data_IF_343260433376
#
_entry.id   IF_343260433376
#
_cell.length_a   1.000
_cell.length_b   1.000
_cell.length_c   1.000
_cell.angle_alpha   90.00
_cell.angle_beta   90.00
_cell.angle_gamma   90.00
#
_symmetry.space_group_name_H-M   'P 1'
#
loop_
_entity.id
_entity.type
_entity.pdbx_description
1 polymer ?
#
# COMPACT_ATOMS: atom_id res chain seq x y z
N UNK A 1 12.67 11.74 -24.00
CA UNK A 1 10.95 11.71 -23.73
C UNK A 1 10.26 11.28 -25.06
N UNK A 2 10.83 12.56 -25.62
CA UNK A 2 9.42 11.80 -27.03
C UNK A 2 9.63 10.57 -27.73
N UNK A 3 10.41 9.94 -28.15
CA UNK A 3 10.11 8.47 -28.04
C UNK A 3 8.98 7.69 -27.27
N UNK A 4 9.43 7.58 -26.13
CA UNK A 4 8.09 7.10 -25.20
C UNK A 4 7.07 7.61 -25.32
N UNK A 5 6.66 8.73 -25.57
CA UNK A 5 5.62 8.84 -25.68
C UNK A 5 4.57 8.54 -26.98
N UNK A 6 5.65 8.64 -28.04
CA UNK A 6 5.24 7.99 -29.46
C UNK A 6 4.97 6.25 -29.69
N UNK A 7 5.36 5.87 -28.59
CA UNK A 7 5.47 4.19 -28.67
C UNK A 7 4.80 3.72 -27.38
N UNK A 8 4.15 4.50 -26.19
CA UNK A 8 2.76 4.57 -25.80
C UNK A 8 1.19 4.75 -26.58
N UNK A 9 1.44 6.01 -27.24
CA UNK A 9 0.33 6.27 -28.07
C UNK A 9 -0.01 5.20 -28.79
N UNK A 10 0.90 4.43 -29.66
CA UNK A 10 0.85 3.56 -30.53
C UNK A 10 0.22 2.35 -30.15
N UNK A 11 0.88 1.49 -29.33
CA UNK A 11 -0.12 0.53 -28.04
C UNK A 11 -1.31 0.88 -27.34
N UNK A 12 -1.64 2.40 -26.91
CA UNK A 12 -2.81 2.72 -26.48
C UNK A 12 -4.14 2.56 -27.69
N UNK A 13 -3.66 3.11 -28.73
CA UNK A 13 -4.18 3.01 -30.48
C UNK A 13 -4.56 2.00 -30.47
N UNK A 14 -3.49 0.64 -30.45
CA UNK A 14 -4.03 -0.32 -30.99
C UNK A 14 -5.11 -1.17 -29.85
N UNK A 15 -4.28 -1.09 -28.78
CA UNK A 15 -5.38 -1.57 -27.10
C UNK A 15 -6.82 -1.05 -27.54
N UNK A 16 -6.98 0.12 -27.67
CA UNK A 16 -8.13 0.91 -28.24
C UNK A 16 -9.44 0.45 -29.26
N UNK A 17 -8.59 0.27 -30.71
CA UNK A 17 -8.62 -0.42 -31.84
C UNK A 17 -9.46 -1.70 -31.68
N UNK A 18 -8.43 -2.68 -30.94
CA UNK A 18 -8.79 -4.03 -30.67
C UNK A 18 -10.24 -4.06 -29.89
N UNK A 19 -10.51 -2.81 -28.79
CA UNK A 19 -12.01 -3.04 -27.61
C UNK A 19 -12.73 -2.37 -28.40
N UNK A 20 -12.57 -1.41 -29.61
CA UNK A 20 -13.88 -1.01 -29.93
C UNK A 20 -14.02 -1.80 -31.49
N UNK A 21 -13.30 -2.66 -32.05
CA UNK A 21 -13.63 -3.45 -33.28
C UNK A 21 -15.06 -4.27 -33.16
N UNK A 22 -15.09 -5.01 -31.52
CA UNK A 22 -16.05 -5.82 -31.18
C UNK A 22 -17.26 -4.79 -31.26
N UNK A 23 -17.28 -3.67 -30.30
CA UNK A 23 -18.24 -2.80 -29.63
C UNK A 23 -19.05 -2.42 -31.41
N UNK A 24 -17.66 -2.02 -32.00
CA UNK A 24 -18.62 -1.36 -33.90
C UNK A 24 -19.33 -2.56 -34.48
N UNK A 25 -19.01 -4.04 -34.27
CA UNK A 25 -19.57 -5.25 -35.23
C UNK A 25 -20.80 -5.24 -34.17
N UNK A 26 -21.32 -5.08 -33.23
CA UNK A 26 -22.21 -4.97 -32.53
C UNK A 26 -23.12 -4.27 -32.84
N UNK A 27 -22.59 -2.94 -32.71
CA UNK A 27 -24.07 -1.86 -33.44
C UNK A 27 -24.01 -2.10 -34.59
N UNK A 28 -23.10 -2.13 -35.79
CA UNK A 28 -23.67 -2.23 -37.10
C UNK A 28 -24.88 -4.09 -37.26
N UNK A 29 -24.24 -4.87 -36.36
CA UNK A 29 -24.54 -6.22 -36.22
C UNK A 29 -26.37 -6.03 -35.88
N UNK A 30 -26.56 -4.84 -34.54
CA UNK A 30 -27.96 -4.68 -33.71
C UNK A 30 -29.16 -3.87 -35.00
N UNK A 31 -28.15 -2.90 -36.08
CA UNK A 31 -28.93 -2.13 -37.30
C UNK A 31 -29.27 -3.09 -38.42
N UNK A 32 -28.47 -3.81 -38.55
CA UNK A 32 -28.99 -4.95 -39.46
C UNK A 32 -30.00 -5.93 -39.72
N UNK A 33 -29.33 -7.10 -38.73
CA UNK A 33 -30.12 -8.11 -38.42
C UNK A 33 -31.20 -8.43 -37.48
N UNK A 34 -31.05 -7.86 -36.28
CA UNK A 34 -31.93 -7.62 -35.25
C UNK A 34 -32.05 -8.97 -34.42
N UNK A 35 -31.50 -9.89 -34.52
CA UNK A 35 -30.67 -11.08 -33.93
C UNK A 35 -29.48 -10.90 -33.40
N UNK A 36 -29.74 -10.90 -31.40
CA UNK A 36 -28.63 -10.51 -30.89
C UNK A 36 -27.78 -11.76 -30.40
N UNK A 37 -28.68 -13.11 -30.76
CA UNK A 37 -28.01 -13.90 -29.98
C UNK A 37 -26.65 -15.08 -31.26
N UNK A 38 -27.24 -15.04 -32.27
CA UNK A 38 -26.54 -15.67 -33.19
C UNK A 38 -24.89 -15.65 -33.27
N UNK A 39 -24.71 -14.47 -32.85
CA UNK A 39 -23.10 -14.03 -33.00
C UNK A 39 -22.20 -14.28 -32.07
N UNK A 40 -22.80 -14.55 -30.61
CA UNK A 40 -22.21 -15.10 -29.47
C UNK A 40 -21.62 -16.57 -29.63
N UNK A 41 -21.90 -17.12 -30.50
CA UNK A 41 -21.76 -18.76 -31.28
C UNK A 41 -21.09 -18.32 -32.18
N UNK A 42 -20.45 -17.16 -32.81
CA UNK A 42 -19.56 -16.98 -33.33
C UNK A 42 -18.22 -17.53 -33.08
N UNK A 43 -17.70 -18.18 -33.85
CA UNK A 43 -16.26 -19.02 -33.14
C UNK A 43 -14.82 -17.60 -33.45
N UNK A 44 -15.25 -16.92 -33.79
CA UNK A 44 -14.86 -15.49 -33.97
C UNK A 44 -14.90 -14.57 -32.37
N UNK A 45 -15.90 -15.00 -32.26
CA UNK A 45 -16.21 -14.23 -31.02
C UNK A 45 -15.65 -15.16 -29.53
N UNK A 46 -15.61 -15.97 -29.58
CA UNK A 46 -15.45 -16.98 -28.72
C UNK A 46 -14.10 -16.47 -28.67
N UNK A 47 -13.60 -17.05 -29.45
CA UNK A 47 -11.67 -17.11 -29.66
C UNK A 47 -11.31 -15.24 -29.35
N UNK A 48 -12.03 -14.41 -29.48
CA UNK A 48 -11.65 -12.89 -28.98
C UNK A 48 -11.68 -12.80 -27.84
N UNK A 49 -12.91 -12.94 -27.21
CA UNK A 49 -13.01 -13.40 -25.37
C UNK A 49 -12.22 -13.99 -24.69
N UNK A 50 -12.02 -15.26 -25.27
CA UNK A 50 -11.14 -16.05 -24.73
C UNK A 50 -9.42 -15.57 -24.92
N UNK A 51 -9.55 -14.77 -25.77
CA UNK A 51 -7.90 -14.24 -25.40
C UNK A 51 -7.96 -13.16 -24.72
N UNK A 52 -9.55 -12.19 -24.59
CA UNK A 52 -8.62 -11.38 -23.52
C UNK A 52 -9.26 -11.74 -21.92
N UNK A 53 -9.96 -12.79 -22.11
CA UNK A 53 -9.86 -13.57 -20.63
C UNK A 53 -8.57 -13.80 -20.04
N UNK A 54 -7.66 -14.30 -21.09
CA UNK A 54 -6.07 -14.81 -20.90
C UNK A 54 -5.67 -13.76 -20.61
N UNK A 55 -5.96 -12.82 -21.28
CA UNK A 55 -4.71 -11.63 -20.79
C UNK A 55 -5.44 -10.95 -19.57
N UNK A 56 -6.59 -10.92 -19.39
CA UNK A 56 -6.77 -9.94 -18.07
C UNK A 56 -6.32 -10.75 -16.67
N UNK A 57 -6.87 -12.22 -17.38
CA UNK A 57 -5.76 -13.35 -16.19
C UNK A 57 -4.31 -13.37 -15.85
N UNK A 58 -3.82 -13.34 -17.13
CA UNK A 58 -2.24 -13.12 -16.88
C UNK A 58 -1.75 -11.37 -16.48
N UNK A 59 -2.83 -10.57 -16.92
CA UNK A 59 -2.43 -9.38 -15.75
C UNK A 59 -2.49 -9.18 -14.86
N UNK A 60 -3.67 -9.84 -14.13
CA UNK A 60 -3.70 -9.90 -12.76
C UNK A 60 -2.65 -10.89 -11.97
N UNK A 61 -2.40 -11.91 -12.83
CA UNK A 61 -1.20 -12.25 -11.64
C UNK A 61 0.37 -11.36 -12.30
N UNK A 62 0.71 -11.02 -13.28
CA UNK A 62 1.49 -10.19 -13.12
C UNK A 62 1.49 -8.67 -12.31
N UNK A 63 0.46 -8.27 -12.12
CA UNK A 63 0.27 -7.37 -10.70
C UNK A 63 0.33 -8.27 -9.21
N UNK A 64 0.28 -9.54 -9.42
CA UNK A 64 -0.02 -9.93 -8.18
C UNK A 64 1.67 -10.14 -7.45
N UNK A 65 2.61 -10.67 -9.18
CA UNK A 65 3.80 -10.99 -8.55
C UNK A 65 4.74 -9.81 -8.54
N UNK A 66 4.68 -8.35 -9.42
CA UNK A 66 5.48 -7.38 -8.97
C UNK A 66 5.01 -6.98 -7.99
N UNK A 67 4.25 -7.14 -7.21
CA UNK A 67 3.05 -6.53 -5.62
C UNK A 67 4.01 -7.37 -4.68
N UNK A 68 4.70 -8.61 -5.06
CA UNK A 68 5.23 -9.30 -4.06
C UNK A 68 6.31 -9.32 -4.31
N UNK A 69 7.16 -8.74 -5.14
CA UNK A 69 8.39 -8.99 -5.68
C UNK A 69 8.97 -7.79 -4.94
N UNK A 70 8.25 -6.54 -4.81
CA UNK A 70 8.42 -5.43 -4.55
C UNK A 70 8.49 -4.95 -2.72
N UNK A 71 7.61 -6.13 -2.11
CA UNK A 71 7.81 -6.97 -0.86
C UNK A 71 9.04 -7.11 -0.27
N UNK A 72 9.95 -8.44 -1.01
CA UNK A 72 10.68 -9.19 -0.97
C UNK A 72 12.04 -7.99 -0.48
N UNK A 73 12.05 -7.38 -1.83
CA UNK A 73 13.18 -6.29 -1.65
C UNK A 73 12.97 -5.38 -0.43
N UNK A 74 12.27 -5.05 0.20
CA UNK A 74 12.16 -4.58 0.88
C UNK A 74 12.73 -4.74 2.47
N UNK A 75 12.57 -5.71 2.79
CA UNK A 75 12.51 -6.77 3.91
C UNK A 75 14.15 -7.04 4.41
N UNK A 76 15.29 -6.28 3.66
CA UNK A 76 16.59 -5.86 3.94
C UNK A 76 16.68 -4.44 4.59
N UNK A 77 15.97 -4.16 6.19
CA UNK A 77 16.94 -2.84 6.22
C UNK A 77 17.13 -3.82 7.81
N UNK A 78 18.69 -3.64 7.83
CA UNK A 78 19.44 -3.80 8.71
C UNK A 78 18.82 -3.55 9.86
N UNK A 79 18.12 -4.50 10.58
CA UNK A 79 17.65 -4.16 12.39
C UNK A 79 18.74 -3.81 13.36
N UNK A 80 19.20 -2.79 13.42
CA UNK A 80 20.26 -2.15 14.36
C UNK A 80 19.05 -2.66 15.85
N UNK A 81 19.19 -3.24 16.11
CA UNK A 81 18.49 -3.96 17.85
C UNK A 81 19.27 -3.61 19.11
N UNK A 82 18.75 -2.64 19.86
CA UNK A 82 19.86 -1.55 20.83
C UNK A 82 19.57 -2.75 22.09
N UNK A 83 20.93 -2.38 22.43
CA UNK A 83 21.82 -3.76 23.58
C UNK A 83 21.05 -3.99 24.69
N UNK A 84 20.33 -2.53 25.53
CA UNK A 84 19.53 -2.24 26.45
C UNK A 84 18.00 -2.03 26.19
N UNK A 85 17.20 -2.43 24.75
CA UNK A 85 16.07 -2.24 24.67
C UNK A 85 15.66 -0.77 24.47
N UNK A 86 14.34 -0.58 24.86
CA UNK A 86 13.81 0.59 24.23
C UNK A 86 13.16 0.95 25.12
N UNK A 87 12.69 2.78 25.29
CA UNK A 87 12.22 3.47 26.02
C UNK A 87 10.84 3.98 25.39
N UNK A 88 9.61 4.00 25.75
CA UNK A 88 8.40 4.25 25.24
C UNK A 88 8.55 5.92 25.75
N UNK A 89 8.35 6.91 24.79
CA UNK A 89 8.63 7.94 25.01
C UNK A 89 7.19 8.88 24.88
N UNK A 90 6.57 8.42 23.58
CA UNK A 90 5.16 8.76 23.41
C UNK A 90 3.90 8.17 23.16
N UNK A 91 2.62 8.19 22.85
CA UNK A 91 1.55 8.32 22.61
C UNK A 91 0.96 8.81 21.59
N UNK A 92 0.91 8.21 20.27
CA UNK A 92 0.71 9.67 18.90
C UNK A 92 -0.33 8.85 18.28
N UNK A 93 -1.53 9.89 18.34
CA UNK A 93 -2.87 9.38 17.45
C UNK A 93 -2.89 9.96 16.17
N UNK A 94 -2.30 8.52 14.61
CA UNK A 94 -2.29 8.95 13.49
C UNK A 94 -2.81 7.95 12.56
N UNK A 95 -3.89 8.60 12.20
CA UNK A 95 -4.72 7.72 10.78
C UNK A 95 -5.57 7.00 11.61
N UNK A 96 -6.62 7.82 12.94
CA UNK A 96 -7.21 6.55 13.24
C UNK A 96 -6.60 5.35 14.37
N UNK A 97 -4.89 4.94 14.30
CA UNK A 97 -4.56 4.14 15.34
C UNK A 97 -3.64 5.45 16.15
N UNK A 98 -3.20 4.16 17.25
CA UNK A 98 -2.72 4.76 18.25
C UNK A 98 -1.13 4.19 18.03
N UNK A 99 -0.19 5.05 18.11
CA UNK A 99 1.73 5.11 17.67
C UNK A 99 2.25 4.84 18.89
N UNK A 100 3.35 3.82 19.44
CA UNK A 100 3.64 4.31 20.51
C UNK A 100 5.43 4.97 19.85
N UNK A 101 5.76 5.85 20.29
CA UNK A 101 6.96 6.14 19.38
C UNK A 101 7.95 5.77 20.89
N UNK A 102 9.29 5.60 20.65
CA UNK A 102 10.56 4.63 21.38
C UNK A 102 11.84 4.79 20.49
N UNK A 103 12.62 5.50 21.81
CA UNK A 103 13.67 5.20 21.41
C UNK A 103 14.98 4.24 21.80
N UNK A 104 15.56 4.30 21.33
CA UNK A 104 16.69 2.85 21.25
C UNK A 104 17.80 3.02 22.98
N UNK A 105 17.91 2.37 23.44
CA UNK A 105 18.19 2.12 24.69
C UNK A 105 20.04 1.30 24.34
N UNK A 106 21.24 2.50 24.14
CA UNK A 106 22.07 2.18 24.08
C UNK A 106 23.40 1.59 25.05
N UNK A 107 22.72 2.33 26.38
CA UNK A 107 24.01 2.34 27.55
C UNK A 107 22.78 2.45 28.64
N UNK A 108 23.16 1.97 29.86
CA UNK A 108 22.66 2.02 31.16
C UNK A 108 22.12 3.66 31.50
N UNK A 109 23.56 4.38 31.41
CA UNK A 109 23.67 5.91 31.37
C UNK A 109 22.74 6.64 30.42
N UNK A 110 21.64 6.09 29.32
CA UNK A 110 21.17 7.00 28.42
C UNK A 110 19.56 6.81 28.71
N UNK A 111 19.54 5.83 29.88
CA UNK A 111 18.08 5.54 30.50
C UNK A 111 17.66 6.40 31.05
N UNK A 112 16.52 7.15 30.75
CA UNK A 112 15.66 8.37 31.49
C UNK A 112 16.21 9.58 31.19
N UNK A 113 17.13 9.88 30.10
CA UNK A 113 17.72 10.64 30.21
C UNK A 113 17.00 11.83 28.78
N UNK A 114 17.08 13.33 29.47
CA UNK A 114 16.34 13.68 28.71
C UNK A 114 16.92 14.27 27.16
N UNK A 115 18.52 14.28 26.97
CA UNK A 115 18.63 13.84 25.86
C UNK A 115 18.34 13.27 24.50
N UNK A 116 17.20 13.36 23.99
CA UNK A 116 16.34 11.98 23.11
C UNK A 116 17.03 12.63 21.70
N UNK A 117 17.56 11.48 21.86
CA UNK A 117 18.11 11.46 20.20
C UNK A 117 16.86 11.50 18.47
N UNK A 118 16.73 12.68 18.41
CA UNK A 118 15.44 12.63 17.40
C UNK A 118 15.85 11.89 15.93
N UNK A 119 16.63 11.14 15.97
CA UNK A 119 17.17 10.74 14.41
C UNK A 119 17.06 8.95 14.76
N UNK A 120 17.04 8.72 16.23
CA UNK A 120 17.01 7.07 16.16
C UNK A 120 15.61 7.25 16.89
N UNK A 121 14.04 7.91 16.89
CA UNK A 121 13.26 7.09 17.25
C UNK A 121 12.76 6.61 16.01
N UNK A 122 11.65 5.75 16.76
CA UNK A 122 11.09 4.71 15.80
C UNK A 122 9.65 4.59 16.74
N UNK A 123 8.69 4.28 15.83
CA UNK A 123 7.05 3.78 16.25
C UNK A 123 7.11 2.24 16.28
N UNK A 124 6.99 1.80 17.47
CA UNK A 124 6.31 0.36 17.84
C UNK A 124 5.20 -0.03 16.69
N UNK A 125 5.70 -1.43 16.03
CA UNK A 125 4.66 -1.94 15.25
C UNK A 125 4.64 -3.57 15.44
N UNK A 126 3.32 -3.99 15.81
CA UNK A 126 2.38 -2.98 15.24
C UNK A 126 1.59 -1.59 15.83
N UNK A 127 1.12 -1.10 15.18
CA UNK A 127 0.49 -0.36 16.05
C UNK A 127 -1.03 -0.91 16.94
N UNK A 128 -1.50 0.49 17.64
CA UNK A 128 -2.39 -0.28 19.00
C UNK A 128 -3.81 0.55 18.49
N UNK A 129 -5.17 0.09 18.81
CA UNK A 129 -6.29 0.16 18.52
C UNK A 129 -6.75 1.35 19.27
N UNK A 130 -7.36 1.99 18.62
CA UNK A 130 -7.89 3.48 19.23
C UNK A 130 -8.58 3.20 19.97
N UNK A 131 -9.47 1.91 20.78
CA UNK A 131 -10.90 1.79 21.22
C UNK A 131 -10.51 1.07 22.81
N UNK A 132 -9.16 0.13 22.63
CA UNK A 132 -9.16 -1.00 23.55
C UNK A 132 -7.43 -1.16 23.93
N UNK A 133 -6.49 -0.57 23.17
CA UNK A 133 -5.11 -0.06 22.75
C UNK A 133 -4.36 -1.17 22.56
N UNK A 134 -5.41 -2.67 22.46
CA UNK A 134 -4.46 -3.75 21.86
C UNK A 134 -3.80 -3.83 20.31
N UNK A 135 -2.72 -4.26 20.31
CA UNK A 135 -1.90 -4.58 19.26
C UNK A 135 -2.91 -5.05 18.51
N UNK A 136 -2.72 -4.80 16.92
CA UNK A 136 -3.67 -4.29 15.70
C UNK A 136 -3.16 -5.67 14.38
N UNK A 137 -3.64 -6.39 13.94
CA UNK A 137 -3.21 -7.80 12.79
C UNK A 137 -3.44 -6.73 11.62
N UNK A 138 -2.05 -6.90 11.03
CA UNK A 138 -2.25 -6.43 9.22
C UNK A 138 -2.19 -7.85 8.96
N UNK A 139 -3.59 -7.84 7.47
CA UNK A 139 -3.39 -8.84 6.77
C UNK A 139 -3.58 -8.01 5.48
N UNK A 140 -3.00 -8.80 4.50
CA UNK A 140 -3.18 -8.14 3.29
C UNK A 140 -4.59 -8.40 2.54
N UNK A 141 -4.95 -7.78 1.50
CA UNK A 141 -6.38 -8.33 1.45
C UNK A 141 -6.10 -8.52 -0.88
N UNK A 142 -6.97 -9.30 -1.17
CA UNK A 142 -6.50 -9.28 -2.80
C UNK A 142 -6.24 -8.34 -3.12
N UNK A 143 -6.41 -7.23 -3.05
CA UNK A 143 -6.38 -5.89 -4.11
C UNK A 143 -4.98 -5.31 -3.99
N UNK A 144 -4.18 -6.00 -3.00
CA UNK A 144 -2.99 -5.24 -2.22
C UNK A 144 -3.40 -4.17 -1.28
N UNK A 145 -3.93 -4.38 -0.69
CA UNK A 145 -4.50 -2.96 0.34
C UNK A 145 -4.06 -3.74 1.77
N UNK A 146 -3.98 -3.26 2.49
CA UNK A 146 -3.65 -3.37 3.89
C UNK A 146 -4.77 -3.36 4.95
N UNK A 147 -5.29 -4.16 5.86
CA UNK A 147 -6.59 -4.32 6.50
C UNK A 147 -5.68 -4.87 7.87
N UNK A 148 -5.87 -3.64 8.44
CA UNK A 148 -5.82 -3.69 10.40
C UNK A 148 -7.11 -4.08 11.10
N UNK A 149 -6.60 -4.85 11.96
CA UNK A 149 -8.02 -5.53 12.60
C UNK A 149 -7.43 -5.94 14.00
N UNK A 150 -8.33 -5.33 14.99
CA UNK A 150 -8.04 -5.79 16.13
C UNK A 150 -8.86 -7.21 16.72
N UNK A 151 -7.75 -8.07 17.27
CA UNK A 151 -8.26 -8.92 18.09
C UNK A 151 -9.27 -9.40 18.99
N UNK A 152 -9.23 -8.08 19.68
CA UNK A 152 -10.29 -7.54 21.15
C UNK A 152 -11.88 -7.24 20.72
N UNK A 153 -11.40 -5.99 20.21
CA UNK A 153 -12.67 -5.38 20.09
C UNK A 153 -13.21 -5.24 18.59
N UNK A 154 -12.75 -6.07 17.75
CA UNK A 154 -13.39 -5.99 16.05
C UNK A 154 -12.90 -4.94 15.43
N UNK A 155 -12.53 -4.12 16.12
CA UNK A 155 -12.16 -2.95 15.48
C UNK A 155 -11.39 -3.08 13.92
N UNK A 156 -11.86 -2.48 12.41
CA UNK A 156 -11.09 -2.90 11.86
C UNK A 156 -11.03 -1.33 10.90
N UNK A 157 -9.83 -1.43 9.99
CA UNK A 157 -9.48 -0.48 9.14
C UNK A 157 -8.52 -0.89 8.03
N UNK A 158 -9.04 -0.47 6.76
CA UNK A 158 -8.47 -0.96 5.42
C UNK A 158 -7.47 0.92 5.00
N UNK A 159 -5.99 0.25 4.62
CA UNK A 159 -4.98 0.95 4.58
C UNK A 159 -4.25 1.13 2.94
N UNK A 160 -4.06 2.06 2.23
CA UNK A 160 -3.43 1.41 1.40
C UNK A 160 -1.87 1.36 1.24
N UNK A 161 -1.31 1.41 2.72
CA UNK A 161 0.24 1.18 3.00
C UNK A 161 -0.01 -0.20 3.85
N UNK A 162 1.52 -0.15 4.47
CA UNK A 162 1.44 -1.09 5.26
C UNK A 162 1.58 -0.26 6.96
N UNK A 163 1.59 -0.87 8.26
CA UNK A 163 2.06 -0.49 9.21
C UNK A 163 3.37 0.07 8.99
N UNK A 164 4.81 -0.63 8.68
CA UNK A 164 5.73 -0.11 8.49
C UNK A 164 5.87 1.37 7.75
N UNK A 165 5.20 1.56 6.52
CA UNK A 165 5.42 2.40 6.13
C UNK A 165 4.91 3.95 6.91
N UNK A 166 3.56 3.45 7.15
CA UNK A 166 2.84 4.13 8.12
C UNK A 166 3.73 4.71 9.66
N UNK A 167 3.87 3.98 10.54
CA UNK A 167 5.12 4.02 11.12
C UNK A 167 6.36 4.93 10.86
N UNK A 168 6.91 5.29 10.04
CA UNK A 168 8.08 6.17 9.56
C UNK A 168 7.18 7.53 9.55
N UNK A 169 5.95 7.39 8.75
CA UNK A 169 5.06 8.59 9.08
C UNK A 169 4.57 9.33 10.09
N UNK A 170 4.39 8.25 11.03
CA UNK A 170 3.76 8.83 12.06
C UNK A 170 4.73 9.29 13.35
N UNK A 171 6.52 8.53 13.28
CA UNK A 171 7.91 8.95 13.59
C UNK A 171 8.24 10.76 13.06
N UNK A 172 7.91 10.57 11.61
CA UNK A 172 8.50 12.20 11.46
C UNK A 172 7.64 13.10 11.55
N UNK A 173 5.82 12.98 12.04
CA UNK A 173 5.02 13.79 12.52
C UNK A 173 5.14 14.24 14.10
N UNK A 174 6.31 13.68 14.42
CA UNK A 174 6.56 13.38 16.13
C UNK A 174 8.18 14.40 16.00
N UNK A 175 9.20 13.70 15.53
CA UNK A 175 10.06 14.68 15.01
C UNK A 175 10.10 15.91 14.86
N UNK A 176 9.03 16.49 13.82
CA UNK A 176 8.79 17.62 13.67
C UNK A 176 8.18 18.77 14.88
N UNK A 177 7.77 17.88 15.90
CA UNK A 177 7.15 18.63 16.71
C UNK A 177 8.11 18.77 18.07
N UNK A 178 8.83 17.62 17.62
CA UNK A 178 10.23 17.98 18.90
C UNK A 178 11.28 19.03 18.59
N UNK A 179 11.57 19.01 17.00
CA UNK A 179 12.10 20.10 16.38
C UNK A 179 11.85 21.70 16.76
N UNK A 180 10.18 21.25 16.52
CA UNK A 180 9.71 23.25 17.07
C UNK A 180 10.13 23.04 18.48
N UNK A 181 9.70 22.58 19.37
CA UNK A 181 9.83 22.19 20.90
C UNK A 181 11.15 23.54 21.06
N UNK A 182 12.28 22.33 20.73
CA UNK A 182 13.81 22.41 20.43
C UNK A 182 13.89 24.55 20.05
N UNK A 183 13.08 24.50 18.84
CA UNK A 183 13.59 26.20 18.18
C UNK A 183 13.12 27.07 19.31
N UNK A 184 11.76 27.04 20.22
CA UNK A 184 11.21 27.75 20.85
C UNK A 184 11.63 28.00 22.40
N UNK A 185 12.53 26.69 22.67
CA UNK A 185 13.33 27.07 24.04
C UNK A 185 14.71 27.69 24.00
N UNK A 186 14.43 27.78 22.31
CA UNK A 186 16.07 28.72 22.27
C UNK A 186 16.09 30.07 21.76
N UNK A 187 14.82 30.47 21.31
CA UNK A 187 14.65 31.88 20.94
C UNK A 187 14.07 32.39 22.47
#
# INVERSE_FOLDING_TARGET
MKFVKSLLSRIVISIIMNLLNPVITVIVSRIKTGEWFEWLSSPYFIISTSLLIVWLIASLIYRRVVVMKRRNDRFFTSFQSPTYGWEKIAKVPFRDVIWIIQNPIYSIRSYGERNINIDSLEALTPARCPKCETELEEKVNFFGRYKWTCIKCGYNKTNKESMFVESERAVRLVKREFEKERENISS
#
